data_IF_785476835928
#
_entry.id   IF_785476835928
#
_cell.length_a   1.000
_cell.length_b   1.000
_cell.length_c   1.000
_cell.angle_alpha   90.00
_cell.angle_beta   90.00
_cell.angle_gamma   90.00
#
_symmetry.space_group_name_H-M   'P 1'
#
loop_
_entity.id
_entity.type
_entity.pdbx_description
1 polymer ?
#
# COMPACT_ATOMS: atom_id res chain seq x y z
N UNK A 1 60.11 127.91 30.53
CA UNK A 1 59.21 126.83 31.11
C UNK A 1 59.81 125.42 31.21
N UNK A 2 60.81 125.01 32.41
CA UNK A 2 61.53 123.95 32.66
C UNK A 2 60.60 122.53 32.61
N UNK A 3 61.00 121.76 31.88
CA UNK A 3 60.39 120.13 31.53
C UNK A 3 61.07 119.75 33.14
N UNK A 4 60.08 118.67 33.96
CA UNK A 4 60.01 118.12 34.98
C UNK A 4 60.42 116.53 34.33
N UNK A 5 61.70 116.69 34.20
CA UNK A 5 61.94 115.09 34.25
C UNK A 5 61.46 114.22 35.22
N UNK A 6 60.38 113.73 34.39
CA UNK A 6 59.97 112.15 35.48
C UNK A 6 60.66 111.23 35.36
N UNK A 7 61.24 111.24 37.14
CA UNK A 7 62.12 110.35 37.13
C UNK A 7 61.72 108.89 36.85
N UNK A 8 62.28 107.81 36.14
CA UNK A 8 61.90 106.76 36.43
C UNK A 8 61.99 106.04 37.56
N UNK A 9 60.50 105.26 37.37
CA UNK A 9 60.75 103.90 38.94
C UNK A 9 60.38 102.72 38.61
N UNK A 10 61.51 102.22 39.72
CA UNK A 10 61.68 100.70 39.87
C UNK A 10 60.69 99.91 39.62
N UNK A 11 60.73 98.58 38.62
CA UNK A 11 59.40 98.17 38.15
C UNK A 11 59.47 96.98 38.95
N UNK A 12 59.81 96.91 40.40
CA UNK A 12 59.80 95.74 41.22
C UNK A 12 59.38 96.37 42.66
N UNK A 13 59.76 98.06 43.64
CA UNK A 13 59.58 98.66 44.42
C UNK A 13 58.84 100.07 43.54
N UNK A 14 58.72 100.59 42.89
CA UNK A 14 58.14 101.93 42.72
C UNK A 14 58.54 103.07 43.20
N UNK A 15 60.34 102.85 43.56
CA UNK A 15 60.74 104.05 43.72
C UNK A 15 61.43 104.23 43.05
N UNK A 16 62.03 105.86 42.41
CA UNK A 16 62.95 106.49 41.47
C UNK A 16 64.19 105.94 41.67
N UNK A 17 64.45 105.95 40.14
CA UNK A 17 65.79 105.46 40.22
C UNK A 17 66.66 106.07 40.16
N UNK A 18 68.38 105.91 40.58
CA UNK A 18 68.96 106.49 40.84
C UNK A 18 69.78 107.73 39.71
N UNK A 19 69.77 109.22 40.55
CA UNK A 19 70.16 109.93 39.23
C UNK A 19 71.47 109.39 38.54
N UNK A 20 71.29 109.69 37.34
CA UNK A 20 72.33 108.96 36.15
C UNK A 20 72.44 107.33 35.73
N UNK A 21 71.46 106.29 36.37
CA UNK A 21 71.26 105.43 35.92
C UNK A 21 70.99 105.28 34.35
N UNK A 22 71.32 104.39 33.88
CA UNK A 22 71.52 103.94 32.25
C UNK A 22 70.17 103.80 31.85
N UNK A 23 69.91 104.51 30.81
CA UNK A 23 68.16 104.11 29.97
C UNK A 23 68.18 102.60 30.17
N UNK A 24 68.30 102.27 30.32
CA UNK A 24 68.07 100.02 30.18
C UNK A 24 67.64 100.01 31.88
N UNK A 25 68.30 100.92 32.74
CA UNK A 25 68.03 100.18 33.90
C UNK A 25 66.53 99.85 34.63
N UNK A 26 66.34 98.61 34.66
CA UNK A 26 64.41 98.43 35.26
C UNK A 26 64.49 98.69 36.81
N UNK A 27 65.51 98.49 37.65
CA UNK A 27 65.50 98.29 39.03
C UNK A 27 66.63 98.97 39.71
N UNK A 28 66.15 99.32 40.92
CA UNK A 28 66.78 100.25 41.53
C UNK A 28 68.16 99.69 42.39
N UNK A 29 68.29 98.15 42.80
CA UNK A 29 69.40 97.40 43.23
C UNK A 29 69.07 96.29 42.55
N UNK A 30 70.39 95.45 43.07
CA UNK A 30 70.08 93.66 42.41
C UNK A 30 69.26 93.34 43.75
N UNK A 31 68.64 93.86 44.61
CA UNK A 31 67.89 92.92 45.26
C UNK A 31 66.10 93.27 44.81
N UNK A 32 65.88 93.82 44.15
CA UNK A 32 64.83 94.02 43.42
C UNK A 32 64.76 93.71 42.30
N UNK A 33 65.56 93.26 41.35
CA UNK A 33 65.89 92.26 40.67
C UNK A 33 65.63 91.17 40.64
N UNK A 34 66.57 90.56 42.00
CA UNK A 34 65.91 89.13 42.39
C UNK A 34 64.68 89.34 42.81
N UNK A 35 64.16 90.06 43.70
CA UNK A 35 62.72 89.95 44.34
C UNK A 35 61.51 89.82 43.07
N UNK A 36 62.02 90.53 42.26
CA UNK A 36 61.24 90.65 40.69
C UNK A 36 61.14 89.30 39.72
N UNK A 37 62.78 88.83 39.55
CA UNK A 37 62.79 87.48 38.85
C UNK A 37 61.95 86.34 40.18
N UNK A 38 62.40 86.32 41.33
CA UNK A 38 61.08 85.19 42.09
C UNK A 38 60.08 85.67 42.22
N UNK A 39 59.55 86.69 41.89
CA UNK A 39 58.01 86.79 42.06
C UNK A 39 57.49 86.43 40.22
N UNK A 40 58.70 86.39 39.22
CA UNK A 40 58.25 85.86 37.92
C UNK A 40 58.27 84.46 38.14
N UNK A 41 59.27 83.83 38.63
CA UNK A 41 59.34 82.22 38.59
C UNK A 41 58.34 81.82 39.79
N UNK A 42 58.02 82.16 40.90
CA UNK A 42 56.81 82.07 41.93
C UNK A 42 55.26 82.17 41.00
N UNK A 43 55.29 83.08 40.71
CA UNK A 43 53.96 82.97 39.93
C UNK A 43 53.03 82.43 39.18
N UNK A 44 54.40 82.26 38.47
CA UNK A 44 54.05 80.83 37.26
C UNK A 44 54.27 79.73 37.29
N UNK A 45 54.94 79.54 38.36
CA UNK A 45 55.32 78.28 38.75
C UNK A 45 54.05 77.79 39.87
N UNK A 46 53.20 78.59 40.43
CA UNK A 46 51.97 78.34 41.10
C UNK A 46 51.07 78.01 40.39
N UNK A 47 50.79 79.34 38.63
CA UNK A 47 49.29 79.15 38.02
C UNK A 47 49.94 77.78 37.36
N UNK A 48 51.14 77.40 36.92
CA UNK A 48 51.06 75.81 36.57
C UNK A 48 51.02 74.51 37.45
N UNK A 49 51.20 74.64 38.73
CA UNK A 49 50.40 73.65 39.64
C UNK A 49 49.14 73.47 39.67
N UNK A 50 48.83 74.41 39.95
CA UNK A 50 47.53 74.88 39.70
C UNK A 50 46.46 73.98 38.58
N UNK A 51 47.18 74.28 37.49
CA UNK A 51 46.67 74.12 36.41
C UNK A 51 46.79 72.60 35.33
N UNK A 52 48.11 71.96 36.53
CA UNK A 52 48.36 70.83 36.40
C UNK A 52 47.46 69.86 37.75
N UNK A 53 47.13 69.82 38.60
CA UNK A 53 46.12 69.78 39.48
C UNK A 53 45.19 69.69 38.69
N UNK A 54 44.52 70.62 38.26
CA UNK A 54 42.89 70.83 37.38
C UNK A 54 43.21 69.65 36.64
N UNK A 55 43.91 69.34 35.74
CA UNK A 55 44.23 68.02 34.67
C UNK A 55 44.14 66.73 35.14
N UNK A 56 44.65 66.60 36.09
CA UNK A 56 44.93 65.53 37.44
C UNK A 56 43.63 65.69 37.57
N UNK A 57 42.83 66.02 38.22
CA UNK A 57 41.20 65.71 38.98
C UNK A 57 40.63 65.74 37.96
N UNK A 58 40.43 66.25 36.77
CA UNK A 58 39.42 65.84 35.38
C UNK A 58 39.71 64.63 34.94
N UNK A 59 41.13 64.01 34.57
CA UNK A 59 41.60 62.90 33.85
C UNK A 59 41.85 61.76 35.21
N UNK A 60 41.81 61.88 36.89
CA UNK A 60 41.63 60.97 38.03
C UNK A 60 39.33 60.76 37.51
N UNK A 61 38.82 62.07 37.16
CA UNK A 61 37.56 61.78 37.23
C UNK A 61 36.79 60.59 36.20
N UNK A 62 37.95 61.35 34.90
CA UNK A 62 37.65 60.02 33.78
C UNK A 62 37.88 58.73 34.30
N UNK A 63 38.82 58.47 34.87
CA UNK A 63 39.71 56.86 34.83
C UNK A 63 38.39 56.38 36.00
N UNK A 64 37.85 56.94 36.89
CA UNK A 64 36.72 56.65 37.61
C UNK A 64 35.29 56.36 36.80
N UNK A 65 35.28 56.74 35.86
CA UNK A 65 34.19 56.62 34.89
C UNK A 65 33.96 55.80 34.01
N UNK A 66 35.68 56.05 33.39
CA UNK A 66 36.17 54.51 32.81
C UNK A 66 35.93 53.15 33.48
N UNK A 67 36.31 53.24 34.55
CA UNK A 67 36.75 52.04 36.02
C UNK A 67 34.96 51.49 35.63
N UNK A 68 33.84 52.80 35.83
CA UNK A 68 32.41 52.35 36.05
C UNK A 68 31.96 51.61 34.91
N UNK A 69 32.37 52.26 34.11
CA UNK A 69 32.23 51.63 32.83
C UNK A 69 32.38 50.24 32.47
N UNK A 70 33.54 49.98 32.59
CA UNK A 70 34.04 48.74 32.79
C UNK A 70 33.69 47.90 33.58
N UNK A 71 32.86 48.18 34.49
CA UNK A 71 32.52 47.38 35.79
C UNK A 71 30.91 46.65 35.06
N UNK A 72 30.44 47.87 34.51
CA UNK A 72 29.39 47.60 34.14
C UNK A 72 29.23 46.92 32.47
N UNK A 73 30.14 47.30 31.90
CA UNK A 73 30.44 46.06 30.66
C UNK A 73 30.75 44.81 31.31
N UNK A 74 31.65 43.99 31.82
CA UNK A 74 31.91 43.48 32.88
C UNK A 74 30.64 42.20 33.28
N UNK A 75 29.74 42.95 33.86
CA UNK A 75 28.08 42.78 34.59
C UNK A 75 27.70 42.56 33.12
N UNK A 76 27.10 43.05 32.23
CA UNK A 76 26.35 42.78 31.09
C UNK A 76 27.15 41.27 30.26
N UNK A 77 28.23 41.36 30.16
CA UNK A 77 29.01 40.10 29.40
C UNK A 77 29.14 38.98 30.98
N UNK A 78 28.78 38.75 31.74
CA UNK A 78 28.54 37.85 32.96
C UNK A 78 27.13 37.69 32.77
N UNK A 79 26.22 38.34 32.42
CA UNK A 79 25.07 38.43 32.55
C UNK A 79 24.62 37.44 31.35
N UNK A 80 25.39 37.55 30.13
CA UNK A 80 25.26 37.12 28.67
C UNK A 80 25.65 35.75 28.58
N UNK A 81 26.67 35.74 29.61
CA UNK A 81 27.61 34.47 29.52
C UNK A 81 27.04 33.46 30.04
N UNK A 82 26.24 33.69 31.08
CA UNK A 82 24.83 33.26 31.80
C UNK A 82 23.65 32.60 31.35
N UNK A 83 23.09 32.82 30.38
CA UNK A 83 21.98 33.41 29.42
C UNK A 83 22.73 32.32 28.76
N UNK A 84 23.65 32.31 28.17
CA UNK A 84 24.04 31.49 26.79
C UNK A 84 24.67 29.73 27.55
N UNK A 85 24.87 30.06 28.29
CA UNK A 85 25.14 28.28 29.35
C UNK A 85 23.64 28.24 29.58
N UNK A 86 22.71 28.80 30.25
CA UNK A 86 21.63 28.49 30.26
C UNK A 86 20.67 27.65 28.95
N UNK A 87 20.73 28.66 28.01
CA UNK A 87 20.37 28.11 26.08
C UNK A 87 20.73 26.79 26.16
N UNK A 88 22.01 26.78 26.47
CA UNK A 88 23.65 25.39 25.66
C UNK A 88 22.67 24.45 26.75
N UNK A 89 22.14 24.16 27.64
CA UNK A 89 21.95 23.22 28.60
C UNK A 89 20.39 23.02 28.04
N UNK A 90 19.23 24.21 27.90
CA UNK A 90 18.09 23.64 27.21
C UNK A 90 18.34 22.75 26.27
N UNK A 91 19.23 23.67 25.01
CA UNK A 91 19.25 22.92 23.60
C UNK A 91 19.62 21.19 23.75
N UNK A 92 20.72 20.80 24.82
CA UNK A 92 21.40 19.63 25.26
C UNK A 92 20.06 18.55 25.99
N UNK A 93 19.17 19.08 26.69
CA UNK A 93 18.17 18.62 27.24
C UNK A 93 16.63 18.28 25.75
N UNK A 94 16.20 19.10 25.40
CA UNK A 94 15.66 19.21 23.86
C UNK A 94 16.35 17.81 23.13
N UNK A 95 17.88 18.69 22.72
CA UNK A 95 18.02 17.07 22.15
C UNK A 95 18.14 15.89 22.72
N UNK A 96 18.19 15.68 23.95
CA UNK A 96 18.16 14.10 24.50
C UNK A 96 16.65 13.61 24.53
N UNK A 97 15.84 14.68 24.44
CA UNK A 97 14.09 14.32 24.60
C UNK A 97 14.07 13.83 23.39
N UNK A 98 14.41 14.58 22.00
CA UNK A 98 13.87 14.33 21.13
C UNK A 98 14.63 13.04 20.38
N UNK A 99 16.12 12.84 20.91
CA UNK A 99 16.79 11.48 20.74
C UNK A 99 15.97 10.57 21.38
N UNK A 100 15.64 10.45 22.26
CA UNK A 100 14.21 9.60 23.40
C UNK A 100 13.34 9.24 22.55
N UNK A 101 12.56 10.28 21.49
CA UNK A 101 11.81 9.86 20.99
C UNK A 101 11.66 9.28 19.52
N UNK A 102 12.48 9.72 19.56
CA UNK A 102 13.02 9.11 17.63
C UNK A 102 13.77 7.22 17.89
N UNK A 103 14.64 7.51 19.20
CA UNK A 103 14.68 5.73 19.59
C UNK A 103 13.14 5.25 19.71
N UNK A 104 12.30 5.78 20.41
CA UNK A 104 11.07 5.11 20.87
C UNK A 104 10.41 4.51 19.19
N UNK A 105 10.26 5.75 18.41
CA UNK A 105 9.19 5.18 17.32
C UNK A 105 10.45 4.62 16.12
N UNK A 106 11.63 4.71 16.23
CA UNK A 106 11.84 2.94 16.06
C UNK A 106 12.37 1.68 15.72
N UNK A 107 12.41 2.21 17.36
CA UNK A 107 12.13 0.49 17.72
C UNK A 107 10.05 0.10 17.54
N UNK A 108 9.37 1.10 17.71
CA UNK A 108 7.78 0.77 17.35
C UNK A 108 7.82 0.45 15.67
N UNK A 109 8.39 1.15 15.05
CA UNK A 109 8.18 0.48 13.79
C UNK A 109 9.18 -0.76 13.67
N UNK A 110 10.22 -0.74 14.15
CA UNK A 110 10.56 -2.47 13.88
C UNK A 110 10.16 -3.13 14.65
N UNK A 111 9.36 -3.29 15.82
CA UNK A 111 8.15 -4.35 15.99
C UNK A 111 6.93 -4.79 15.23
N UNK A 112 6.69 -3.22 14.67
CA UNK A 112 5.69 -3.22 13.50
C UNK A 112 6.01 -4.12 12.75
N UNK A 113 7.41 -3.64 11.61
CA UNK A 113 7.51 -4.59 10.81
C UNK A 113 7.84 -6.08 10.93
N UNK A 114 8.38 -6.10 11.91
CA UNK A 114 8.48 -7.68 12.89
C UNK A 114 7.45 -8.33 12.38
N UNK A 115 6.52 -7.86 13.53
CA UNK A 115 5.31 -8.89 13.27
C UNK A 115 4.13 -9.13 12.35
N UNK A 116 4.27 -7.54 11.20
CA UNK A 116 3.96 -7.68 9.94
C UNK A 116 4.73 -9.59 8.41
N UNK A 117 6.06 -9.08 9.07
CA UNK A 117 6.89 -10.05 8.50
C UNK A 117 6.29 -11.11 9.04
N UNK A 118 6.00 -11.57 10.37
CA UNK A 118 5.50 -13.04 11.22
C UNK A 118 4.09 -13.44 10.59
N UNK A 119 3.27 -12.18 10.36
CA UNK A 119 1.80 -12.28 9.66
C UNK A 119 1.93 -13.06 8.14
N UNK A 120 2.52 -12.22 7.70
CA UNK A 120 2.84 -12.37 6.04
C UNK A 120 3.60 -13.89 5.86
N UNK A 121 4.36 -14.32 7.18
CA UNK A 121 4.50 -16.12 7.06
C UNK A 121 3.23 -16.61 7.36
N UNK A 122 2.56 -16.37 8.03
CA UNK A 122 1.44 -17.59 8.71
C UNK A 122 0.49 -17.42 7.41
N UNK A 123 0.49 -16.08 6.77
CA UNK A 123 -0.23 -16.23 5.55
C UNK A 123 -0.15 -17.08 4.75
N UNK A 124 1.35 -17.23 4.24
CA UNK A 124 1.89 -18.03 3.20
C UNK A 124 1.70 -19.68 3.55
N UNK A 125 2.07 -19.97 4.47
CA UNK A 125 1.56 -21.30 5.45
C UNK A 125 0.08 -21.71 5.47
N UNK A 126 -0.66 -20.83 5.55
CA UNK A 126 -2.02 -21.23 5.32
C UNK A 126 -2.40 -21.39 4.08
N UNK A 127 -2.11 -20.39 3.34
CA UNK A 127 -1.94 -20.86 1.54
C UNK A 127 -1.43 -21.73 1.12
N UNK A 128 -0.23 -22.31 1.63
CA UNK A 128 0.33 -23.67 1.39
C UNK A 128 -0.71 -24.79 1.80
N UNK A 129 -1.02 -24.72 2.89
CA UNK A 129 -1.79 -25.30 3.60
C UNK A 129 -3.35 -26.04 2.87
N UNK A 130 -3.81 -24.82 2.56
CA UNK A 130 -5.05 -25.10 2.26
C UNK A 130 -5.51 -25.21 0.37
N UNK A 131 -4.58 -24.95 -0.22
CA UNK A 131 -3.88 -25.23 -1.98
C UNK A 131 -3.39 -26.99 -1.51
N UNK A 132 -2.90 -27.27 -0.86
CA UNK A 132 -2.62 -28.65 -0.63
C UNK A 132 -3.49 -29.63 -0.11
N UNK A 133 -4.75 -29.12 0.93
CA UNK A 133 -5.58 -29.19 0.75
C UNK A 133 -6.82 -29.75 0.15
N UNK A 134 -7.21 -28.35 -0.74
CA UNK A 134 -7.88 -28.24 -1.87
C UNK A 134 -7.70 -29.42 -3.28
N UNK A 135 -6.24 -29.37 -3.06
CA UNK A 135 -5.72 -30.38 -4.34
C UNK A 135 -5.65 -32.09 -3.66
N UNK A 136 -5.96 -32.29 -2.81
CA UNK A 136 -6.29 -33.59 -1.92
C UNK A 136 -7.41 -33.92 -2.07
N UNK A 137 -8.14 -33.00 -1.85
CA UNK A 137 -10.06 -32.92 -2.02
C UNK A 137 -10.46 -33.16 -3.54
N UNK A 138 -9.97 -32.73 -4.37
CA UNK A 138 -9.77 -32.22 -5.70
C UNK A 138 -9.77 -33.35 -6.50
N UNK A 139 -8.05 -34.57 -6.21
CA UNK A 139 -7.52 -35.19 -6.50
C UNK A 139 -7.76 -36.59 -5.61
N UNK A 140 -8.71 -36.50 -4.83
CA UNK A 140 -9.20 -38.03 -4.35
C UNK A 140 -10.03 -38.95 -5.35
N UNK A 141 -9.65 -39.92 -5.32
CA UNK A 141 -9.42 -40.95 -6.52
C UNK A 141 -10.77 -41.27 -6.89
N UNK A 142 -11.71 -40.84 -5.61
CA UNK A 142 -12.99 -40.77 -5.09
C UNK A 142 -13.88 -39.84 -6.65
N UNK A 143 -13.76 -38.75 -6.80
CA UNK A 143 -14.12 -37.87 -7.46
C UNK A 143 -13.95 -37.94 -9.32
N UNK A 144 -12.82 -38.54 -9.18
CA UNK A 144 -12.05 -38.85 -10.66
C UNK A 144 -12.73 -40.45 -10.48
N UNK A 145 -13.09 -41.38 -9.99
CA UNK A 145 -13.35 -42.83 -10.41
C UNK A 145 -15.08 -42.17 -10.50
N UNK A 146 -15.45 -41.64 -9.92
CA UNK A 146 -17.00 -40.81 -10.16
C UNK A 146 -17.33 -40.40 -11.88
N UNK A 147 -16.42 -39.78 -11.67
CA UNK A 147 -15.82 -39.36 -12.90
C UNK A 147 -15.83 -40.19 -13.98
N UNK A 148 -15.33 -41.02 -13.81
CA UNK A 148 -15.43 -42.49 -14.66
C UNK A 148 -16.26 -43.05 -15.01
N UNK A 149 -17.16 -43.34 -13.67
CA UNK A 149 -18.45 -43.84 -13.77
C UNK A 149 -18.89 -43.54 -14.40
N UNK A 150 -19.23 -41.65 -14.50
CA UNK A 150 -20.06 -41.10 -15.19
C UNK A 150 -19.93 -41.12 -16.71
N UNK A 151 -19.12 -41.38 -16.84
CA UNK A 151 -18.74 -41.53 -18.57
C UNK A 151 -19.27 -42.92 -19.06
N UNK A 152 -18.70 -44.09 -18.42
CA UNK A 152 -19.16 -45.11 -18.79
C UNK A 152 -20.87 -45.25 -18.50
N UNK A 153 -21.05 -44.96 -17.54
CA UNK A 153 -23.06 -44.65 -17.87
C UNK A 153 -23.62 -44.07 -18.99
N UNK A 154 -23.29 -42.75 -19.09
CA UNK A 154 -23.39 -41.89 -20.44
C UNK A 154 -23.18 -42.51 -21.78
N UNK A 155 -22.33 -43.33 -21.72
CA UNK A 155 -21.50 -44.76 -22.72
C UNK A 155 -22.86 -45.57 -23.15
N UNK A 156 -23.11 -46.12 -21.71
CA UNK A 156 -23.88 -47.52 -21.66
C UNK A 156 -25.47 -46.70 -21.89
N UNK A 157 -25.47 -45.52 -21.92
CA UNK A 157 -26.94 -45.06 -21.84
C UNK A 157 -27.35 -44.83 -23.77
N UNK A 158 -25.67 -44.00 -24.23
CA UNK A 158 -25.95 -43.57 -25.35
C UNK A 158 -26.24 -45.06 -26.83
N UNK A 159 -25.67 -46.53 -25.39
CA UNK A 159 -25.72 -47.92 -26.72
C UNK A 159 -27.24 -48.44 -26.38
N UNK A 160 -27.57 -48.10 -25.61
CA UNK A 160 -28.89 -48.69 -25.23
C UNK A 160 -29.91 -47.39 -25.98
N UNK A 161 -29.59 -46.25 -26.07
CA UNK A 161 -30.45 -45.44 -26.74
C UNK A 161 -30.57 -46.04 -28.43
N UNK A 162 -29.37 -45.78 -28.93
CA UNK A 162 -29.17 -46.46 -30.33
C UNK A 162 -29.66 -47.80 -30.65
N UNK A 163 -29.43 -48.99 -29.20
CA UNK A 163 -30.54 -49.80 -29.99
C UNK A 163 -31.63 -49.91 -30.02
N UNK A 164 -32.19 -48.87 -29.23
CA UNK A 164 -33.99 -48.69 -28.70
C UNK A 164 -34.56 -48.11 -30.33
N UNK A 165 -33.63 -47.12 -31.19
CA UNK A 165 -34.05 -46.23 -32.39
C UNK A 165 -33.88 -47.74 -33.41
N UNK A 166 -32.70 -48.63 -33.57
CA UNK A 166 -32.84 -49.38 -34.58
C UNK A 166 -34.08 -50.20 -34.29
N UNK A 167 -34.40 -50.67 -32.96
CA UNK A 167 -34.96 -51.72 -33.10
C UNK A 167 -36.92 -50.87 -33.54
N UNK A 168 -37.31 -49.65 -32.81
CA UNK A 168 -38.44 -48.87 -33.37
C UNK A 168 -38.19 -48.52 -34.96
N UNK A 169 -37.41 -48.47 -35.47
CA UNK A 169 -37.26 -48.27 -37.27
C UNK A 169 -37.76 -49.85 -38.05
N UNK A 170 -37.05 -50.85 -37.26
CA UNK A 170 -37.07 -52.09 -38.04
C UNK A 170 -38.97 -52.52 -37.30
N UNK A 171 -39.55 -52.17 -36.34
CA UNK A 171 -40.53 -52.39 -36.36
C UNK A 171 -41.89 -51.26 -36.35
N UNK A 172 -40.92 -50.08 -37.00
CA UNK A 172 -42.09 -49.36 -38.40
C UNK A 172 -41.59 -50.23 -39.74
N UNK A 173 -40.59 -50.52 -40.11
CA UNK A 173 -40.71 -50.84 -41.50
C UNK A 173 -41.69 -52.33 -41.63
N UNK A 174 -40.91 -53.15 -40.44
CA UNK A 174 -42.11 -54.70 -40.09
C UNK A 174 -43.83 -54.13 -40.10
N UNK A 175 -44.05 -53.59 -39.29
CA UNK A 175 -45.34 -52.67 -40.06
C UNK A 175 -46.34 -52.30 -41.37
N UNK A 176 -45.33 -51.46 -42.20
CA UNK A 176 -44.87 -51.09 -43.41
C UNK A 176 -45.52 -51.61 -44.09
N UNK A 177 -44.33 -52.79 -43.90
CA UNK A 177 -44.71 -54.35 -44.99
C UNK A 177 -45.83 -55.18 -44.97
N UNK A 178 -46.73 -55.19 -43.27
CA UNK A 178 -47.58 -55.67 -42.83
C UNK A 178 -48.60 -55.35 -43.66
N UNK A 179 -48.67 -53.92 -43.72
CA UNK A 179 -49.50 -53.61 -44.35
C UNK A 179 -49.88 -53.05 -45.49
N UNK A 180 -48.42 -53.42 -46.18
CA UNK A 180 -48.50 -53.70 -47.68
C UNK A 180 -49.25 -55.41 -48.11
N UNK A 181 -48.38 -56.40 -47.63
CA UNK A 181 -48.79 -57.48 -47.80
C UNK A 181 -50.51 -57.63 -47.08
N UNK A 182 -50.99 -57.14 -46.10
CA UNK A 182 -52.45 -56.93 -46.09
C UNK A 182 -53.46 -56.49 -47.20
N UNK A 183 -52.68 -55.66 -47.97
CA UNK A 183 -53.29 -55.16 -49.36
C UNK A 183 -53.20 -56.74 -50.40
N UNK A 184 -52.20 -56.92 -50.28
CA UNK A 184 -52.20 -58.00 -51.80
C UNK A 184 -52.93 -58.93 -51.26
N UNK A 185 -53.17 -59.82 -49.56
CA UNK A 185 -54.13 -60.46 -49.32
C UNK A 185 -55.46 -60.43 -49.69
N UNK A 186 -55.70 -59.14 -49.02
CA UNK A 186 -57.22 -58.66 -49.32
C UNK A 186 -57.70 -58.78 -50.95
N UNK A 187 -56.59 -58.06 -51.91
CA UNK A 187 -56.77 -58.48 -53.56
C UNK A 187 -56.96 -59.95 -53.95
N UNK A 188 -55.93 -60.42 -53.26
CA UNK A 188 -56.12 -62.30 -53.62
C UNK A 188 -57.56 -62.81 -53.30
N UNK A 189 -57.71 -62.56 -51.71
CA UNK A 189 -58.96 -62.71 -51.08
C UNK A 189 -60.12 -62.31 -52.26
N UNK A 190 -60.28 -61.43 -52.71
CA UNK A 190 -61.35 -60.55 -53.71
C UNK A 190 -61.32 -61.64 -54.95
N UNK A 191 -59.97 -62.01 -56.02
CA UNK A 191 -60.01 -62.62 -56.93
C UNK A 191 -60.45 -64.09 -56.58
N UNK A 192 -59.96 -64.54 -55.46
CA UNK A 192 -60.44 -66.04 -55.33
C UNK A 192 -62.19 -66.31 -55.10
N UNK A 193 -62.65 -65.47 -54.11
CA UNK A 193 -64.24 -65.28 -54.22
C UNK A 193 -64.97 -64.70 -55.54
N UNK A 194 -64.28 -64.34 -56.36
CA UNK A 194 -64.76 -64.16 -57.98
C UNK A 194 -64.73 -65.43 -58.82
N UNK A 195 -63.73 -65.88 -58.74
CA UNK A 195 -63.25 -66.76 -59.15
C UNK A 195 -64.56 -68.54 -59.23
N UNK A 196 -64.37 -68.27 -57.62
CA UNK A 196 -65.36 -69.92 -56.90
C UNK A 196 -67.23 -69.26 -57.19
N UNK A 197 -67.17 -67.98 -57.23
CA UNK A 197 -68.77 -67.30 -57.57
C UNK A 197 -68.53 -67.97 -59.21
N UNK A 198 -67.39 -67.59 -59.91
CA UNK A 198 -67.82 -67.43 -61.56
C UNK A 198 -67.98 -69.31 -62.35
N UNK A 199 -67.42 -70.28 -61.10
CA UNK A 199 -67.19 -71.56 -61.50
C UNK A 199 -68.42 -72.27 -60.60
N UNK A 200 -69.51 -71.65 -59.88
CA UNK A 200 -70.61 -72.05 -59.29
C UNK A 200 -69.87 -73.14 -58.30
N UNK A 201 -69.04 -72.75 -57.45
CA UNK A 201 -68.42 -73.70 -56.36
C UNK A 201 -67.27 -74.92 -57.17
N UNK A 202 -67.66 -75.22 -58.17
CA UNK A 202 -66.88 -76.42 -59.22
C UNK A 202 -66.70 -75.64 -60.20
N UNK A 203 -64.86 -75.94 -59.77
CA UNK A 203 -63.90 -75.33 -60.81
C UNK A 203 -63.43 -76.67 -61.82
N UNK A 204 -63.55 -76.45 -63.58
CA UNK A 204 -63.61 -77.55 -63.99
C UNK A 204 -62.54 -77.38 -64.66
N UNK A 205 -60.69 -76.61 -64.56
CA UNK A 205 -60.13 -76.82 -64.44
C UNK A 205 -59.25 -77.14 -63.36
N UNK A 206 -58.05 -77.55 -63.94
CA UNK A 206 -56.87 -78.43 -62.67
C UNK A 206 -56.77 -76.82 -62.02
N UNK A 207 -56.15 -75.99 -62.66
CA UNK A 207 -55.34 -74.78 -62.34
C UNK A 207 -56.10 -74.14 -61.31
N UNK A 208 -57.49 -73.77 -61.63
CA UNK A 208 -58.70 -73.22 -60.59
C UNK A 208 -59.23 -74.15 -59.36
N UNK A 209 -58.93 -75.28 -59.39
CA UNK A 209 -59.20 -76.25 -58.66
C UNK A 209 -57.74 -75.84 -57.38
N UNK A 210 -56.58 -75.90 -58.03
CA UNK A 210 -55.55 -75.28 -57.25
C UNK A 210 -55.39 -74.10 -56.34
N UNK A 211 -55.92 -73.33 -56.85
CA UNK A 211 -56.01 -71.86 -56.74
C UNK A 211 -56.89 -72.14 -55.03
N UNK A 212 -58.48 -72.47 -55.43
CA UNK A 212 -59.23 -72.49 -54.55
C UNK A 212 -58.62 -73.03 -53.36
N UNK A 213 -58.14 -74.67 -53.59
CA UNK A 213 -57.39 -75.38 -52.39
C UNK A 213 -56.82 -74.71 -52.08
N UNK A 214 -55.72 -74.11 -52.84
CA UNK A 214 -54.84 -72.97 -51.97
C UNK A 214 -55.17 -71.96 -50.94
N UNK A 215 -56.33 -70.87 -51.55
CA UNK A 215 -56.84 -70.24 -50.69
C UNK A 215 -57.61 -70.37 -49.57
N UNK A 216 -58.74 -72.12 -49.58
CA UNK A 216 -58.86 -73.11 -48.51
C UNK A 216 -57.81 -72.72 -47.48
N UNK A 217 -57.21 -73.52 -47.76
CA UNK A 217 -55.95 -73.99 -46.65
C UNK A 217 -55.26 -72.59 -45.70
N UNK A 218 -55.40 -71.48 -46.63
CA UNK A 218 -54.69 -70.17 -46.28
C UNK A 218 -55.51 -69.99 -45.28
N UNK A 219 -57.29 -69.65 -45.50
CA UNK A 219 -58.02 -69.32 -44.81
C UNK A 219 -57.93 -70.10 -43.36
N UNK A 220 -58.28 -71.64 -43.48
CA UNK A 220 -57.91 -72.26 -42.17
C UNK A 220 -57.14 -72.10 -41.20
N UNK A 221 -55.48 -71.62 -42.35
CA UNK A 221 -54.73 -71.50 -41.49
C UNK A 221 -55.16 -69.97 -40.24
N UNK A 222 -55.62 -69.17 -40.92
CA UNK A 222 -55.40 -67.41 -40.52
C UNK A 222 -56.53 -67.51 -39.46
N UNK A 223 -57.49 -68.69 -39.51
CA UNK A 223 -58.85 -68.78 -38.59
C UNK A 223 -58.46 -69.57 -37.25
N UNK A 224 -57.38 -70.57 -37.69
CA UNK A 224 -56.56 -71.54 -36.07
C UNK A 224 -55.81 -70.52 -35.31
N UNK A 225 -55.29 -69.72 -35.83
CA UNK A 225 -54.75 -68.92 -35.37
C UNK A 225 -53.42 -69.08 -34.69
N UNK A 226 -52.82 -70.49 -35.37
CA UNK A 226 -51.49 -71.09 -35.40
C UNK A 226 -50.13 -69.90 -36.36
N UNK A 227 -50.79 -69.10 -36.93
CA UNK A 227 -49.66 -68.21 -37.67
C UNK A 227 -49.98 -66.69 -36.72
N UNK A 228 -48.75 -66.65 -35.89
CA UNK A 228 -48.55 -65.31 -35.90
C UNK A 228 -49.54 -64.11 -34.96
N UNK A 229 -49.66 -64.43 -33.28
CA UNK A 229 -49.57 -63.15 -32.40
C UNK A 229 -48.09 -62.99 -32.20
N UNK A 230 -47.72 -61.62 -32.75
CA UNK A 230 -46.38 -61.31 -32.61
C UNK A 230 -46.71 -60.41 -31.25
N UNK A 231 -46.89 -61.31 -30.17
CA UNK A 231 -46.81 -60.78 -28.52
C UNK A 231 -45.83 -62.10 -28.18
N UNK A 232 -45.07 -61.79 -28.32
CA UNK A 232 -43.46 -62.63 -27.37
C UNK A 232 -43.85 -61.66 -26.00
N UNK A 233 -44.20 -62.10 -25.27
CA UNK A 233 -44.36 -61.42 -23.13
C UNK A 233 -42.51 -61.48 -23.30
N UNK A 234 -42.44 -59.93 -23.35
CA UNK A 234 -41.30 -59.78 -23.01
C UNK A 234 -41.30 -59.66 -21.46
N UNK A 235 -41.21 -60.68 -21.05
CA UNK A 235 -40.42 -60.75 -19.24
C UNK A 235 -38.98 -61.05 -19.69
N UNK A 236 -38.64 -59.12 -19.24
CA UNK A 236 -37.14 -59.15 -19.28
C UNK A 236 -36.97 -59.65 -17.45
N UNK A 237 -35.64 -60.59 -17.49
CA UNK A 237 -35.12 -60.64 -16.24
C UNK A 237 -35.17 -59.86 -15.21
N UNK A 238 -35.52 -59.68 -14.41
CA UNK A 238 -35.55 -58.33 -13.34
C UNK A 238 -34.16 -59.18 -12.21
N UNK A 239 -32.90 -58.49 -12.81
CA UNK A 239 -31.86 -59.18 -12.45
C UNK A 239 -31.29 -58.12 -11.23
N UNK A 240 -32.72 -57.97 -10.42
CA UNK A 240 -32.05 -57.55 -9.33
C UNK A 240 -31.15 -58.15 -8.07
N UNK A 241 -30.30 -58.44 -8.60
CA UNK A 241 -29.13 -58.99 -7.13
C UNK A 241 -28.24 -57.69 -6.63
N UNK A 242 -29.37 -57.87 -5.41
CA UNK A 242 -28.49 -57.08 -4.47
C UNK A 242 -26.97 -57.69 -3.85
N UNK A 243 -26.14 -57.62 -3.95
CA UNK A 243 -25.04 -57.93 -2.98
C UNK A 243 -24.36 -56.70 -2.44
N UNK A 244 -25.07 -56.68 -0.82
CA UNK A 244 -24.43 -55.85 0.31
C UNK A 244 -23.02 -56.17 0.21
N UNK A 245 -22.10 -55.43 1.10
CA UNK A 245 -20.84 -55.39 1.36
C UNK A 245 -21.05 -54.57 2.55
N UNK A 246 -21.53 -54.65 3.87
CA UNK A 246 -21.49 -54.45 4.81
C UNK A 246 -20.14 -55.07 5.28
N UNK A 247 -18.59 -54.01 5.68
CA UNK A 247 -17.64 -54.60 5.92
C UNK A 247 -17.58 -53.08 7.25
N UNK A 248 -17.40 -53.55 8.63
CA UNK A 248 -17.11 -52.88 10.00
C UNK A 248 -15.80 -53.04 9.76
N UNK A 249 -14.98 -51.77 10.07
CA UNK A 249 -14.15 -51.59 11.26
C UNK A 249 -13.01 -50.33 10.38
#
# INVERSE_FOLDING_TARGET
>A
MPTVSAGRRCQACGKLLPEGSRANRRFCDAACQKAEARRRTGAGGSNRTVSARDRLTVVSGQLAQAETALGQCRGRVADRDREIAWLRAELAEVQRSTARILMGQANDAAGVRARLATATGQLSELRRNWSATAEKLVATAEVTGLRGQLVALQDRHGQLAAKYQELSEAAELAATERQHLQGVVRQWDTLCKRLYKATGGQPAAAVDRDILATWTRFRQAVATGTGNRGRAPVAGPAGGQGAGQEVAR
#
